data_IF_647455469701
#
_entry.id   IF_647455469701
#
_cell.length_a   1.000
_cell.length_b   1.000
_cell.length_c   1.000
_cell.angle_alpha   90.00
_cell.angle_beta   90.00
_cell.angle_gamma   90.00
#
_symmetry.space_group_name_H-M   'P 1'
#
loop_
_entity.id
_entity.type
_entity.pdbx_description
1 polymer ?
#
# COMPACT_ATOMS: atom_id res chain seq x y z
N UNK A 1 18.65 -11.24 58.93
CA UNK A 1 16.85 -11.01 58.32
C UNK A 1 17.04 -10.36 57.12
N UNK A 2 17.12 -11.07 55.94
CA UNK A 2 17.10 -10.81 54.82
C UNK A 2 15.43 -10.48 54.63
N UNK A 3 14.38 -9.32 54.02
CA UNK A 3 13.49 -9.65 53.14
C UNK A 3 13.67 -9.83 51.65
N UNK A 4 13.02 -10.53 51.17
CA UNK A 4 12.57 -11.03 49.88
C UNK A 4 11.19 -10.25 49.60
N UNK A 5 11.81 -9.21 48.77
CA UNK A 5 10.38 -8.28 48.07
C UNK A 5 10.07 -9.39 46.84
N UNK A 6 8.82 -10.15 47.10
CA UNK A 6 8.35 -10.88 46.25
C UNK A 6 7.31 -9.69 45.23
N UNK A 7 8.07 -9.65 43.91
CA UNK A 7 7.20 -8.78 43.00
C UNK A 7 6.43 -9.85 41.95
N UNK A 8 4.98 -9.60 42.58
CA UNK A 8 3.98 -10.10 41.64
C UNK A 8 3.78 -9.27 40.28
N UNK A 9 4.20 -10.74 39.24
CA UNK A 9 3.53 -10.29 37.52
C UNK A 9 1.98 -10.52 37.67
N UNK A 10 1.85 -9.58 37.27
CA UNK A 10 0.35 -9.57 37.02
C UNK A 10 0.24 -10.07 35.65
N UNK A 11 0.06 -11.11 35.24
CA UNK A 11 -0.51 -12.06 33.92
C UNK A 11 -1.70 -11.04 33.73
N UNK A 12 -2.15 -10.33 33.09
CA UNK A 12 -2.94 -9.47 32.12
C UNK A 12 -3.41 -10.55 30.97
N UNK A 13 -4.26 -11.74 31.49
CA UNK A 13 -5.21 -12.77 30.33
C UNK A 13 -6.12 -11.64 29.76
N UNK A 14 -5.49 -11.26 28.63
CA UNK A 14 -6.38 -10.62 27.67
C UNK A 14 -7.12 -11.94 26.89
N UNK A 15 -8.49 -11.88 27.58
CA UNK A 15 -9.14 -12.84 26.68
C UNK A 15 -9.65 -12.37 25.61
N UNK A 16 -9.06 -14.01 24.82
CA UNK A 16 -9.41 -13.53 23.20
C UNK A 16 -11.20 -13.57 22.77
N UNK A 17 -11.68 -12.77 23.41
CA UNK A 17 -12.79 -12.35 22.39
C UNK A 17 -12.62 -12.28 20.72
N UNK A 18 -12.33 -13.15 20.19
CA UNK A 18 -12.84 -13.34 19.10
C UNK A 18 -13.69 -11.99 18.02
N UNK A 19 -13.03 -10.23 18.40
CA UNK A 19 -14.24 -9.35 17.90
C UNK A 19 -14.12 -10.02 16.25
N UNK A 20 -15.88 -10.50 16.27
CA UNK A 20 -15.96 -10.07 14.56
C UNK A 20 -15.22 -9.08 13.85
N UNK A 21 -13.90 -9.17 12.97
CA UNK A 21 -13.72 -7.84 12.69
C UNK A 21 -14.63 -7.06 11.47
N UNK A 22 -14.54 -5.66 12.53
CA UNK A 22 -15.60 -4.94 11.53
C UNK A 22 -15.40 -4.78 9.88
N UNK A 23 -16.26 -5.25 9.91
CA UNK A 23 -16.94 -4.87 7.84
C UNK A 23 -15.33 -3.74 7.57
N UNK A 24 -14.57 -3.49 6.51
CA UNK A 24 -14.25 -2.61 6.25
C UNK A 24 -15.48 -1.16 5.79
N UNK A 25 -15.28 -0.37 5.26
CA UNK A 25 -16.00 0.43 4.62
C UNK A 25 -16.54 1.00 3.48
N UNK A 26 -14.84 0.48 2.46
CA UNK A 26 -15.38 0.25 0.99
C UNK A 26 -15.92 -1.55 0.87
N UNK A 27 -15.83 -2.29 1.57
CA UNK A 27 -16.29 -3.50 1.04
C UNK A 27 -17.60 -4.17 0.28
N UNK A 28 -18.43 -2.96 0.43
CA UNK A 28 -19.83 -3.47 -0.25
C UNK A 28 -19.21 -2.85 -0.98
N UNK A 29 -18.87 -1.65 -1.79
CA UNK A 29 -18.64 -1.13 -2.54
C UNK A 29 -17.99 -1.55 -3.78
N UNK A 30 -16.62 -2.36 -3.25
CA UNK A 30 -15.69 -3.01 -3.82
C UNK A 30 -16.46 -4.51 -4.41
N UNK A 31 -16.80 -5.08 -3.38
CA UNK A 31 -18.00 -6.28 -4.22
C UNK A 31 -18.98 -5.94 -5.08
N UNK A 32 -19.10 -4.80 -5.59
CA UNK A 32 -19.87 -4.45 -6.66
C UNK A 32 -19.18 -4.39 -8.08
N UNK A 33 -17.52 -3.70 -7.81
CA UNK A 33 -16.81 -3.28 -8.53
C UNK A 33 -16.47 -5.31 -8.86
N UNK A 34 -15.93 -5.73 -8.29
CA UNK A 34 -15.63 -7.31 -8.14
C UNK A 34 -16.60 -8.43 -9.14
N UNK A 35 -17.37 -7.91 -8.70
CA UNK A 35 -18.62 -8.62 -9.43
C UNK A 35 -18.69 -8.93 -10.84
N UNK A 36 -18.36 -9.63 -11.59
CA UNK A 36 -17.86 -10.07 -12.55
C UNK A 36 -17.18 -9.60 -13.22
N UNK A 37 -15.83 -9.70 -12.70
CA UNK A 37 -14.42 -9.67 -12.99
C UNK A 37 -14.28 -11.15 -13.15
N UNK A 38 -14.06 -11.92 -14.36
CA UNK A 38 -13.61 -13.13 -14.81
C UNK A 38 -12.94 -13.78 -14.22
N UNK A 39 -12.96 -15.05 -13.62
CA UNK A 39 -12.06 -16.08 -12.89
C UNK A 39 -10.48 -16.05 -13.70
N UNK A 40 -9.71 -15.24 -13.92
CA UNK A 40 -8.58 -14.83 -14.72
C UNK A 40 -7.50 -15.15 -12.98
N UNK A 41 -6.02 -15.21 -13.53
CA UNK A 41 -5.06 -14.91 -12.41
C UNK A 41 -5.13 -13.75 -11.60
N UNK A 42 -5.25 -13.36 -10.37
CA UNK A 42 -5.48 -12.10 -9.85
C UNK A 42 -4.14 -11.21 -9.75
N UNK A 43 -4.00 -10.73 -11.06
CA UNK A 43 -2.78 -9.38 -11.03
C UNK A 43 -3.19 -8.35 -10.32
N UNK A 44 -1.85 -7.83 -9.94
CA UNK A 44 -1.93 -6.65 -9.45
C UNK A 44 -1.38 -5.33 -10.33
N UNK A 45 -1.92 -4.63 -10.50
CA UNK A 45 -1.26 -3.43 -11.29
C UNK A 45 -0.40 -2.67 -9.98
N UNK A 46 0.70 -2.07 -10.63
CA UNK A 46 1.32 -1.00 -9.90
C UNK A 46 1.43 0.11 -10.83
N UNK A 47 0.32 1.43 -9.71
CA UNK A 47 0.57 2.58 -10.68
C UNK A 47 1.10 3.74 -9.99
N UNK A 48 2.29 4.60 -10.25
CA UNK A 48 2.92 5.58 -9.61
C UNK A 48 4.00 6.02 -10.37
N UNK A 49 5.04 6.52 -9.26
CA UNK A 49 6.29 7.41 -9.92
C UNK A 49 7.62 6.21 -9.44
N UNK A 50 8.55 7.38 -9.04
CA UNK A 50 10.24 6.33 -8.64
C UNK A 50 9.64 5.55 -7.80
N UNK A 51 8.75 5.87 -6.69
CA UNK A 51 8.99 5.22 -5.87
C UNK A 51 8.51 3.74 -5.57
N UNK A 52 7.28 3.68 -7.13
CA UNK A 52 6.49 2.61 -7.21
C UNK A 52 7.23 1.58 -8.40
N UNK A 53 8.24 2.14 -9.27
CA UNK A 53 9.07 1.79 -10.29
C UNK A 53 10.00 0.85 -10.18
N UNK A 54 10.71 1.38 -8.42
CA UNK A 54 11.72 0.48 -7.75
C UNK A 54 11.33 -0.45 -7.80
N UNK A 55 12.52 -1.47 -8.06
CA UNK A 55 12.14 -3.06 -7.65
C UNK A 55 12.52 -3.77 -6.30
N UNK A 56 12.52 -2.25 -5.40
CA UNK A 56 12.94 -2.36 -4.02
C UNK A 56 11.10 -2.07 -3.61
N UNK A 57 10.34 -1.88 -4.61
CA UNK A 57 8.66 -2.25 -4.31
C UNK A 57 7.96 -3.16 -4.93
N UNK A 58 7.20 -4.12 -3.91
CA UNK A 58 6.80 -5.24 -4.55
C UNK A 58 7.43 -6.63 -5.06
N UNK A 59 8.30 -6.24 -5.66
CA UNK A 59 9.20 -7.43 -6.51
C UNK A 59 9.72 -8.30 -5.31
N UNK A 60 10.18 -7.65 -3.78
CA UNK A 60 10.76 -8.25 -3.11
C UNK A 60 9.18 -9.75 -2.43
N UNK A 61 8.37 -9.20 -2.54
CA UNK A 61 7.20 -10.39 -2.07
C UNK A 61 7.18 -11.41 -3.18
N UNK A 62 7.75 -11.72 -4.59
CA UNK A 62 8.03 -13.04 -5.09
C UNK A 62 9.27 -13.33 -4.40
N UNK A 63 10.42 -12.55 -3.69
CA UNK A 63 11.60 -13.83 -3.27
C UNK A 63 10.89 -14.22 -1.88
N UNK A 64 10.18 -13.15 -0.65
CA UNK A 64 10.11 -13.71 0.52
C UNK A 64 8.84 -14.52 0.43
N UNK A 65 8.49 -15.32 1.60
CA UNK A 65 7.69 -15.73 2.58
C UNK A 65 6.80 -14.66 3.25
N UNK A 66 5.91 -13.81 2.88
CA UNK A 66 5.33 -12.77 3.89
C UNK A 66 4.58 -13.48 4.71
N UNK A 67 4.15 -14.61 4.36
CA UNK A 67 3.10 -15.92 5.34
C UNK A 67 4.29 -16.29 6.59
N UNK A 68 5.63 -15.86 6.55
CA UNK A 68 6.44 -16.04 7.81
C UNK A 68 5.83 -14.87 8.98
N UNK A 69 5.52 -13.73 8.60
CA UNK A 69 5.56 -13.13 9.43
C UNK A 69 3.84 -12.62 9.76
N UNK A 70 2.84 -13.81 9.21
CA UNK A 70 1.56 -13.33 9.53
C UNK A 70 1.32 -13.85 10.90
N UNK A 71 1.02 -13.66 12.15
CA UNK A 71 0.30 -14.37 12.94
C UNK A 71 -0.16 -15.67 12.60
N UNK A 72 -0.14 -16.51 13.07
CA UNK A 72 -1.20 -17.92 13.05
C UNK A 72 -2.42 -17.57 13.11
N UNK A 73 -3.64 -16.58 11.76
CA UNK A 73 -4.83 -16.20 12.24
C UNK A 73 -5.88 -17.81 11.51
N UNK A 74 -5.14 -18.93 11.08
CA UNK A 74 -6.35 -19.91 10.74
C UNK A 74 -6.23 -20.08 9.17
N UNK A 75 -5.26 -19.06 8.69
CA UNK A 75 -5.69 -19.34 7.36
C UNK A 75 -4.43 -20.11 7.17
N UNK A 76 -4.84 -21.53 6.14
CA UNK A 76 -4.19 -22.84 5.07
C UNK A 76 -2.78 -22.26 4.92
N UNK A 77 -1.82 -22.97 5.73
CA UNK A 77 -0.39 -22.50 5.10
C UNK A 77 -0.13 -22.82 3.41
N UNK A 78 -1.20 -23.78 3.02
CA UNK A 78 -0.87 -23.92 1.65
C UNK A 78 -2.10 -23.52 0.38
N UNK A 79 -3.28 -23.09 0.30
CA UNK A 79 -4.06 -23.29 -0.81
C UNK A 79 -3.39 -21.49 -1.22
N UNK A 80 -3.69 -20.99 -0.07
CA UNK A 80 -2.87 -19.08 -0.28
C UNK A 80 -1.76 -19.09 -0.92
N UNK A 81 -0.81 -19.97 -0.55
CA UNK A 81 0.53 -19.80 -1.12
C UNK A 81 0.53 -19.41 -2.40
N UNK A 82 -0.54 -20.30 -3.11
CA UNK A 82 -0.43 -21.11 -4.62
C UNK A 82 -1.53 -19.63 -5.53
N UNK A 83 -1.83 -18.85 -4.54
CA UNK A 83 -3.09 -18.04 -5.16
C UNK A 83 -2.40 -16.55 -4.76
N UNK A 84 -1.49 -16.26 -3.78
CA UNK A 84 -0.62 -15.24 -3.62
C UNK A 84 0.38 -15.50 -4.71
N UNK A 85 0.68 -16.10 -4.54
CA UNK A 85 2.14 -15.86 -5.91
C UNK A 85 1.52 -15.54 -7.26
N UNK A 86 0.24 -16.10 -7.33
CA UNK A 86 -0.44 -16.10 -8.65
C UNK A 86 -0.32 -14.46 -9.01
N UNK A 87 -1.20 -13.61 -7.14
CA UNK A 87 -1.69 -12.60 -7.62
C UNK A 87 -0.87 -11.54 -6.85
N UNK A 88 0.76 -11.97 -7.32
CA UNK A 88 2.05 -11.02 -7.23
C UNK A 88 2.95 -11.56 -8.22
N UNK A 89 2.36 -12.43 -9.13
CA UNK A 89 2.65 -12.09 -10.62
C UNK A 89 2.83 -11.08 -11.16
N UNK A 90 3.43 -10.55 -11.84
CA UNK A 90 4.07 -9.00 -12.47
C UNK A 90 4.53 -8.46 -11.45
N UNK A 91 5.02 -8.98 -9.75
CA UNK A 91 5.45 -8.08 -9.13
C UNK A 91 6.56 -7.13 -9.80
N UNK A 92 7.33 -8.08 -10.45
CA UNK A 92 8.58 -7.52 -11.43
C UNK A 92 8.20 -6.32 -12.58
N UNK A 93 6.64 -5.82 -13.09
CA UNK A 93 6.17 -5.55 -14.40
C UNK A 93 6.92 -3.88 -14.01
N UNK A 94 7.67 -3.97 -14.29
CA UNK A 94 8.19 -1.69 -14.10
C UNK A 94 8.24 -1.19 -15.62
N UNK A 95 8.12 -0.21 -15.88
CA UNK A 95 7.77 0.40 -17.04
C UNK A 95 6.40 1.79 -17.30
N UNK A 96 6.53 1.91 -18.22
CA UNK A 96 5.67 2.95 -18.58
C UNK A 96 3.85 2.23 -19.06
N UNK A 97 4.29 1.56 -19.59
CA UNK A 97 3.49 0.29 -20.44
C UNK A 97 2.93 -0.39 -19.01
N UNK A 98 3.41 -0.19 -17.56
CA UNK A 98 3.16 -1.18 -16.45
C UNK A 98 2.11 -0.06 -15.78
N UNK A 99 2.60 1.09 -16.14
CA UNK A 99 1.67 2.17 -15.10
C UNK A 99 2.29 2.97 -14.19
N UNK A 100 3.86 2.58 -14.31
CA UNK A 100 4.61 3.08 -13.44
C UNK A 100 5.96 3.64 -14.36
N UNK A 101 6.56 4.67 -13.76
CA UNK A 101 7.51 5.26 -14.35
C UNK A 101 8.39 6.44 -13.26
N UNK A 102 9.53 6.29 -13.05
CA UNK A 102 10.23 7.25 -12.37
C UNK A 102 10.45 8.79 -13.00
N UNK A 103 9.93 9.67 -12.36
CA UNK A 103 9.53 10.98 -12.22
C UNK A 103 7.78 11.69 -12.51
N UNK A 104 7.40 10.35 -13.04
CA UNK A 104 5.82 10.94 -13.16
C UNK A 104 4.79 11.42 -12.21
N UNK A 105 3.93 12.32 -12.93
CA UNK A 105 2.79 12.86 -12.12
C UNK A 105 1.62 12.21 -12.22
N UNK A 106 1.03 13.33 -11.35
CA UNK A 106 -0.69 12.62 -12.05
C UNK A 106 -1.45 12.67 -13.20
N UNK A 107 -0.90 13.11 -13.92
CA UNK A 107 -1.21 13.78 -15.26
C UNK A 107 -0.36 12.17 -16.56
N UNK A 108 1.05 12.04 -15.99
CA UNK A 108 1.37 11.10 -16.88
C UNK A 108 0.99 9.98 -16.40
N UNK A 109 -0.18 9.62 -15.75
CA UNK A 109 -0.43 8.12 -15.10
C UNK A 109 -1.77 8.32 -15.72
N UNK A 110 -2.15 9.57 -15.39
CA UNK A 110 -3.54 9.59 -16.49
C UNK A 110 -3.57 9.25 -17.45
N UNK A 111 -2.77 9.94 -18.64
CA UNK A 111 -2.58 9.41 -20.46
C UNK A 111 -2.39 7.69 -20.27
N UNK A 112 -2.08 7.34 -19.77
CA UNK A 112 -1.91 5.79 -20.12
C UNK A 112 -2.46 4.40 -19.46
N UNK A 113 -3.32 5.09 -18.22
CA UNK A 113 -3.58 3.96 -17.15
C UNK A 113 -5.46 3.37 -17.89
N UNK A 114 -5.90 3.79 -18.69
CA UNK A 114 -6.80 3.18 -19.60
C UNK A 114 -6.26 2.00 -20.54
N UNK A 115 -5.33 2.44 -21.31
CA UNK A 115 -4.31 1.99 -22.09
C UNK A 115 -3.48 0.10 -21.52
N UNK A 116 -3.04 0.43 -20.05
CA UNK A 116 -2.63 -0.38 -19.35
C UNK A 116 -3.80 -1.35 -18.90
N UNK A 117 -4.98 -0.91 -18.18
CA UNK A 117 -6.01 -1.68 -17.82
C UNK A 117 -6.81 -2.21 -18.45
N UNK A 118 -6.89 -1.75 -19.90
CA UNK A 118 -7.17 -2.94 -21.18
C UNK A 118 -6.41 -3.90 -21.54
N UNK A 119 -4.92 -3.29 -21.34
CA UNK A 119 -3.78 -4.89 -21.88
C UNK A 119 -3.64 -5.52 -21.06
N UNK A 120 -3.59 -5.35 -19.27
CA UNK A 120 -3.33 -6.05 -18.45
C UNK A 120 -4.35 -6.63 -17.37
N UNK A 121 -5.73 -6.30 -17.81
CA UNK A 121 -6.75 -6.50 -17.15
C UNK A 121 -6.67 -6.95 -15.52
N UNK A 122 -5.99 -5.79 -14.29
CA UNK A 122 -5.42 -6.38 -13.36
C UNK A 122 -6.62 -6.67 -12.69
N UNK A 123 -6.87 -7.30 -11.77
CA UNK A 123 -8.05 -6.95 -10.67
C UNK A 123 -8.04 -6.11 -9.14
N UNK A 124 -6.98 -5.95 -8.94
CA UNK A 124 -7.04 -4.82 -8.23
C UNK A 124 -5.04 -3.91 -8.79
N UNK A 125 -4.92 -2.54 -8.31
CA UNK A 125 -4.24 -1.84 -8.57
C UNK A 125 -4.05 -0.79 -7.31
N UNK A 126 -2.25 -1.08 -6.78
CA UNK A 126 -1.73 -0.27 -5.78
C UNK A 126 -1.58 0.95 -6.49
N UNK A 127 -2.19 2.11 -5.78
CA UNK A 127 -1.64 3.50 -6.93
C UNK A 127 -1.11 4.40 -5.56
N UNK A 128 0.31 4.60 -6.01
CA UNK A 128 1.09 5.97 -5.34
C UNK A 128 0.91 7.01 -6.44
N UNK A 129 0.94 8.07 -6.65
CA UNK A 129 1.01 9.22 -7.25
C UNK A 129 1.04 10.82 -6.85
N UNK A 130 1.59 11.42 -6.91
CA UNK A 130 1.37 12.68 -6.16
C UNK A 130 2.94 13.50 -5.73
N UNK A 131 3.81 13.02 -5.33
CA UNK A 131 5.47 13.36 -4.69
C UNK A 131 5.81 13.95 -6.01
N UNK A 132 6.09 14.07 -7.31
CA UNK A 132 6.31 14.98 -8.54
C UNK A 132 5.49 15.77 -8.78
N UNK A 133 4.52 15.49 -8.41
CA UNK A 133 3.42 16.91 -8.44
C UNK A 133 3.28 17.81 -7.70
N UNK A 134 4.08 18.02 -6.43
CA UNK A 134 4.79 18.94 -5.75
C UNK A 134 5.63 19.77 -5.70
N UNK A 135 5.61 21.17 -6.15
CA UNK A 135 6.82 21.99 -7.13
C UNK A 135 6.79 23.10 -5.84
N UNK A 136 7.61 23.15 -5.58
CA UNK A 136 7.97 24.57 -4.87
C UNK A 136 6.99 24.37 -3.05
N UNK A 137 7.04 23.34 -2.61
CA UNK A 137 5.70 23.55 -1.48
C UNK A 137 4.33 23.40 -1.81
N UNK A 138 3.75 23.38 -3.06
CA UNK A 138 2.54 23.63 -3.53
C UNK A 138 1.89 22.42 -4.06
N UNK A 139 0.61 22.37 -4.01
CA UNK A 139 0.15 21.13 -5.13
C UNK A 139 -1.02 21.84 -5.77
N UNK A 140 -0.99 20.97 -7.29
CA UNK A 140 -1.18 21.61 -8.37
C UNK A 140 -3.02 21.45 -7.98
N UNK A 141 -3.60 22.58 -8.31
CA UNK A 141 -5.07 22.91 -8.06
C UNK A 141 -6.46 21.64 -9.14
N UNK A 142 -5.23 21.00 -10.23
CA UNK A 142 -6.14 20.35 -10.76
C UNK A 142 -5.70 18.81 -10.57
N UNK A 143 -4.83 18.65 -9.20
CA UNK A 143 -4.17 17.74 -8.58
C UNK A 143 -5.45 16.57 -8.32
N UNK A 144 -6.26 16.86 -7.52
CA UNK A 144 -7.94 16.05 -7.24
C UNK A 144 -8.28 15.76 -8.55
N UNK A 145 -8.86 16.64 -9.55
CA UNK A 145 -9.76 16.06 -10.82
C UNK A 145 -8.92 14.98 -11.48
N UNK A 146 -7.96 14.78 -11.53
CA UNK A 146 -6.75 13.55 -12.42
C UNK A 146 -7.08 12.70 -11.38
N UNK A 147 -6.68 12.52 -9.79
CA UNK A 147 -6.87 11.11 -9.08
C UNK A 147 -8.24 10.81 -9.17
N UNK A 148 -9.05 11.64 -9.49
CA UNK A 148 -10.73 11.37 -9.12
C UNK A 148 -10.99 10.49 -10.63
N UNK A 149 -10.43 11.09 -11.47
CA UNK A 149 -10.80 10.19 -13.02
C UNK A 149 -9.77 8.90 -13.52
N UNK A 150 -8.28 8.35 -12.78
CA UNK A 150 -7.66 7.50 -12.64
C UNK A 150 -8.47 6.80 -12.22
N UNK A 151 -8.65 7.05 -10.40
CA UNK A 151 -9.92 5.98 -9.45
C UNK A 151 -11.20 5.45 -10.39
N UNK A 152 -12.01 6.51 -11.25
CA UNK A 152 -13.05 5.98 -11.87
C UNK A 152 -12.67 4.89 -12.96
N UNK A 153 -11.24 5.59 -13.74
CA UNK A 153 -11.10 4.57 -14.52
C UNK A 153 -10.94 3.03 -14.28
N UNK A 154 -10.23 3.00 -13.13
CA UNK A 154 -10.02 1.52 -12.23
C UNK A 154 -11.37 0.91 -11.99
N UNK A 155 -12.26 1.82 -11.61
CA UNK A 155 -13.44 0.88 -10.87
C UNK A 155 -14.45 0.79 -12.50
N UNK A 156 -14.23 1.70 -13.42
CA UNK A 156 -14.96 1.65 -14.62
C UNK A 156 -14.46 0.02 -15.30
N UNK A 157 -13.11 0.06 -15.01
CA UNK A 157 -12.34 -1.30 -15.55
C UNK A 157 -12.66 -2.45 -15.05
N UNK A 158 -13.23 -2.73 -13.36
CA UNK A 158 -13.85 -3.90 -12.82
C UNK A 158 -12.19 -4.20 -12.08
N UNK A 159 -11.21 -2.62 -11.99
CA UNK A 159 -10.31 -3.12 -11.26
C UNK A 159 -10.39 -2.18 -9.93
N UNK A 160 -9.73 -3.06 -8.71
CA UNK A 160 -10.02 -2.07 -7.28
C UNK A 160 -9.29 -1.60 -6.73
N UNK A 161 -9.16 -0.50 -7.10
CA UNK A 161 -7.69 0.83 -6.96
C UNK A 161 -7.58 0.41 -5.05
N UNK A 162 -6.48 0.48 -5.06
CA UNK A 162 -5.66 0.56 -3.25
C UNK A 162 -5.09 1.75 -3.35
N UNK A 163 -5.77 3.27 -2.88
CA UNK A 163 -4.99 4.36 -2.91
C UNK A 163 -3.87 4.34 -1.82
N UNK A 164 -2.68 5.02 -1.55
CA UNK A 164 -1.98 5.22 -1.05
C UNK A 164 -1.37 6.83 -0.89
N UNK A 165 -1.19 7.04 0.63
CA UNK A 165 -0.61 8.43 0.88
C UNK A 165 1.00 8.57 0.12
N UNK A 166 1.07 9.84 0.08
CA UNK A 166 2.33 9.77 -0.76
C UNK A 166 3.48 10.10 0.74
N UNK A 167 4.76 9.29 0.75
CA UNK A 167 5.73 9.30 1.71
C UNK A 167 5.61 10.71 2.54
N UNK A 168 6.73 11.22 3.58
CA UNK A 168 7.65 12.24 3.77
C UNK A 168 8.26 12.70 2.37
N UNK A 169 8.30 14.04 2.39
CA UNK A 169 8.93 14.85 1.10
C UNK A 169 9.88 16.02 2.19
N UNK A 170 10.84 15.56 2.58
CA UNK A 170 12.14 16.89 2.99
C UNK A 170 11.73 17.82 2.59
N UNK A 171 11.04 19.02 3.11
CA UNK A 171 10.94 20.51 2.86
C UNK A 171 10.07 20.83 1.88
N UNK A 172 8.77 19.92 1.96
CA UNK A 172 7.70 19.99 1.21
C UNK A 172 6.77 19.49 2.45
N UNK A 173 6.41 19.32 3.41
CA UNK A 173 5.82 18.40 4.27
C UNK A 173 4.19 18.80 4.65
N UNK A 174 4.01 20.57 4.48
CA UNK A 174 3.04 21.34 4.18
C UNK A 174 2.46 20.77 2.86
N UNK A 175 2.96 20.55 1.85
CA UNK A 175 2.14 20.12 0.92
C UNK A 175 2.04 18.63 0.66
N UNK A 176 3.00 17.81 1.45
CA UNK A 176 2.83 16.50 1.31
C UNK A 176 1.22 16.28 2.47
N UNK A 177 1.41 16.94 3.47
CA UNK A 177 -0.17 16.86 4.31
C UNK A 177 -1.70 17.45 3.17
N UNK A 178 -1.17 18.34 2.62
CA UNK A 178 -2.40 18.68 1.46
C UNK A 178 -2.47 17.55 0.67
N UNK A 179 -1.73 17.16 -0.34
CA UNK A 179 -1.92 15.79 -0.80
C UNK A 179 -2.67 15.26 -0.24
N UNK A 180 -1.96 14.37 0.84
CA UNK A 180 -2.95 13.29 1.38
C UNK A 180 -4.00 13.11 1.59
N UNK A 181 -4.19 14.74 2.29
CA UNK A 181 -5.96 14.82 2.87
C UNK A 181 -6.55 14.98 0.95
N UNK A 182 -6.05 15.13 0.14
CA UNK A 182 -6.82 15.30 -0.76
C UNK A 182 -7.01 13.22 -1.73
N UNK A 183 -6.15 12.58 -1.11
CA UNK A 183 -5.98 11.15 -1.23
C UNK A 183 -6.99 10.38 -0.40
N UNK A 184 -6.95 10.68 0.92
CA UNK A 184 -8.05 10.39 2.15
C UNK A 184 -9.59 10.68 1.44
N UNK A 185 -9.51 12.07 0.98
CA UNK A 185 -10.72 12.47 0.38
C UNK A 185 -11.30 11.63 -0.46
N UNK A 186 -10.61 11.63 -0.96
CA UNK A 186 -10.76 10.77 -2.79
C UNK A 186 -11.15 9.21 -2.66
N UNK A 187 -10.25 8.49 -1.92
CA UNK A 187 -10.73 6.93 -1.14
C UNK A 187 -12.05 7.33 -0.40
N UNK A 188 -12.21 8.46 0.25
CA UNK A 188 -13.66 8.61 0.81
C UNK A 188 -14.86 8.46 0.08
N UNK A 189 -14.87 9.43 -0.82
CA UNK A 189 -15.35 9.76 -1.96
C UNK A 189 -16.08 8.21 -2.94
N UNK A 190 -15.02 7.59 -3.21
CA UNK A 190 -15.12 6.61 -4.06
C UNK A 190 -15.22 4.95 -3.29
N UNK A 191 -15.14 5.24 -2.32
CA UNK A 191 -15.46 4.31 -1.17
C UNK A 191 -14.28 3.48 -1.37
N UNK A 192 -12.93 3.42 -1.72
CA UNK A 192 -11.59 2.39 -1.95
C UNK A 192 -10.97 2.31 -1.06
N UNK A 193 -10.23 1.13 -0.81
CA UNK A 193 -9.09 0.50 -0.21
C UNK A 193 -8.36 2.30 -0.08
N UNK A 194 -7.56 2.34 1.07
CA UNK A 194 -6.21 3.24 1.61
C UNK A 194 -5.76 2.64 2.33
N UNK A 195 -3.91 2.66 2.01
CA UNK A 195 -3.04 2.76 2.61
C UNK A 195 -2.60 3.95 3.09
N UNK A 196 -2.44 4.16 4.83
CA UNK A 196 -2.26 5.49 5.10
C UNK A 196 -0.32 5.38 5.63
N UNK A 197 0.41 5.01 4.47
CA UNK A 197 1.50 5.09 4.76
C UNK A 197 2.58 6.22 5.16
N UNK A 198 2.14 7.65 4.50
CA UNK A 198 2.78 8.33 5.27
C UNK A 198 2.79 8.50 7.03
N UNK A 199 1.47 8.25 7.78
CA UNK A 199 1.09 8.38 8.81
C UNK A 199 1.64 6.87 9.27
N UNK A 200 1.97 5.87 9.27
CA UNK A 200 2.71 4.74 9.34
C UNK A 200 4.01 5.35 9.65
N UNK A 201 4.71 6.26 8.56
CA UNK A 201 6.52 6.24 8.53
C UNK A 201 6.11 7.36 9.84
N UNK A 202 5.38 8.29 9.81
CA UNK A 202 5.33 8.91 10.95
C UNK A 202 4.98 8.89 12.08
N UNK A 203 4.43 7.68 12.26
CA UNK A 203 4.40 7.05 13.54
C UNK A 203 5.18 6.01 14.42
N UNK A 204 6.13 5.26 13.78
CA UNK A 204 7.11 4.89 13.41
C UNK A 204 8.67 6.22 13.96
N UNK A 205 8.61 6.71 12.88
CA UNK A 205 9.90 7.79 13.15
C UNK A 205 9.32 9.12 12.93
N UNK A 206 9.01 9.77 13.96
CA UNK A 206 8.39 10.79 13.91
C UNK A 206 9.18 12.32 13.77
N UNK A 207 8.46 13.05 12.51
CA UNK A 207 9.34 14.27 12.32
C UNK A 207 10.41 13.95 11.75
N UNK A 208 11.85 14.80 11.85
CA UNK A 208 12.74 14.55 11.29
C UNK A 208 13.52 13.32 11.05
N UNK A 209 13.22 12.78 12.48
CA UNK A 209 13.72 11.43 12.24
C UNK A 209 13.40 10.51 11.21
N UNK A 210 12.59 10.55 10.33
CA UNK A 210 11.71 9.32 9.12
C UNK A 210 13.10 9.74 8.59
N UNK A 211 14.10 11.00 8.17
CA UNK A 211 14.94 11.13 6.83
C UNK A 211 15.96 10.25 7.90
N UNK A 212 16.84 9.49 6.51
CA UNK A 212 17.54 8.61 7.30
C UNK A 212 17.66 7.40 7.68
N UNK A 213 16.01 7.34 8.11
CA UNK A 213 15.65 5.99 8.36
C UNK A 213 14.60 5.37 7.43
N UNK A 214 13.52 6.11 7.39
CA UNK A 214 12.45 5.18 6.73
C UNK A 214 12.34 5.68 5.03
N UNK A 215 12.61 7.26 5.11
CA UNK A 215 13.25 8.07 4.21
C UNK A 215 14.33 8.35 4.06
N UNK A 216 15.17 8.11 2.91
CA UNK A 216 16.41 8.08 2.46
C UNK A 216 17.04 9.70 2.45
N UNK A 217 18.33 9.79 3.00
CA UNK A 217 19.20 10.43 2.60
C UNK A 217 18.59 12.11 1.74
N UNK A 218 17.77 11.11 0.27
CA UNK A 218 17.44 12.19 -0.52
C UNK A 218 16.09 13.08 0.30
N UNK A 219 15.83 12.74 0.93
CA UNK A 219 14.58 13.10 1.54
C UNK A 219 13.28 12.73 0.77
N UNK A 220 13.74 12.26 -0.27
CA UNK A 220 12.00 11.60 -0.93
C UNK A 220 11.54 10.20 -0.91
N UNK A 221 12.82 9.22 -1.11
CA UNK A 221 12.64 7.91 -1.41
C UNK A 221 12.44 6.98 -0.18
N UNK A 222 11.70 6.01 -0.07
CA UNK A 222 11.82 5.05 1.11
C UNK A 222 13.01 4.56 0.76
N UNK A 223 14.25 4.12 1.97
CA UNK A 223 14.41 3.51 2.20
C UNK A 223 14.68 1.97 1.38
N UNK A 224 15.55 1.27 0.85
CA UNK A 224 15.52 0.08 0.56
C UNK A 224 16.18 -1.18 1.50
N UNK A 225 16.83 -1.17 2.39
CA UNK A 225 17.44 -1.57 3.59
C UNK A 225 17.21 -3.27 2.86
N UNK A 226 16.51 -3.96 3.93
CA UNK A 226 16.23 -5.14 3.66
C UNK A 226 14.85 -5.39 3.37
N UNK A 227 14.51 -5.26 1.77
CA UNK A 227 13.40 -4.98 1.72
C UNK A 227 12.50 -6.51 1.56
N UNK A 228 13.14 -7.95 1.94
CA UNK A 228 12.28 -8.83 2.26
C UNK A 228 12.17 -9.45 3.50
N UNK A 229 13.04 -8.40 4.44
CA UNK A 229 12.43 -9.11 5.84
C UNK A 229 11.39 -8.09 6.40
N UNK A 230 10.61 -8.91 6.75
CA UNK A 230 8.88 -8.10 7.01
C UNK A 230 8.81 -8.20 8.94
N UNK A 231 9.87 -8.69 9.11
CA UNK A 231 10.09 -8.62 11.23
C UNK A 231 9.84 -6.97 11.84
N UNK A 232 9.18 -7.21 12.85
CA UNK A 232 8.80 -5.40 13.52
C UNK A 232 10.20 -4.49 13.54
N UNK A 233 11.63 -4.94 13.44
CA UNK A 233 12.27 -4.42 13.93
C UNK A 233 12.74 -3.83 12.55
N UNK A 234 12.72 -4.49 11.29
CA UNK A 234 13.38 -4.32 10.02
C UNK A 234 12.25 -3.46 9.39
N UNK A 235 10.73 -3.60 9.93
CA UNK A 235 10.02 -2.59 9.22
C UNK A 235 10.53 -1.19 10.05
N UNK A 236 11.02 -0.81 10.78
CA UNK A 236 11.06 0.62 11.59
C UNK A 236 12.05 1.12 10.96
N UNK A 237 12.98 0.41 9.83
CA UNK A 237 14.41 1.27 9.34
C UNK A 237 14.41 1.02 7.93
N UNK A 238 13.42 0.00 7.58
CA UNK A 238 13.49 0.11 5.84
C UNK A 238 12.18 0.34 5.43
N UNK A 239 12.10 1.20 4.90
CA UNK A 239 10.56 1.88 4.01
C UNK A 239 10.24 1.57 2.99
N UNK A 240 10.69 0.44 2.51
CA UNK A 240 10.23 -0.17 0.89
C UNK A 240 9.90 -1.36 1.58
N UNK A 241 10.62 -2.53 2.66
CA UNK A 241 10.14 -3.44 3.86
C UNK A 241 8.39 -2.85 4.10
N UNK A 242 8.51 -1.74 4.75
CA UNK A 242 7.22 -0.77 5.51
C UNK A 242 6.45 -1.15 4.87
N UNK A 243 7.01 -0.25 3.17
CA UNK A 243 5.53 0.03 2.02
C UNK A 243 5.09 -1.52 1.82
N UNK A 244 6.01 -2.34 1.51
CA UNK A 244 5.76 -4.02 0.89
C UNK A 244 4.48 -4.05 1.66
N UNK A 245 4.85 -4.08 3.65
CA UNK A 245 3.89 -5.00 4.00
C UNK A 245 2.70 -4.17 3.98
N UNK A 246 2.39 -2.86 4.29
CA UNK A 246 0.95 -2.03 4.36
C UNK A 246 0.14 -2.72 3.20
N UNK A 247 1.14 -2.69 2.00
CA UNK A 247 0.25 -2.92 1.10
C UNK A 247 -0.05 -4.14 1.04
N UNK A 248 0.54 -5.13 1.25
CA UNK A 248 0.24 -6.57 1.64
C UNK A 248 -0.72 -6.95 2.02
N UNK A 249 -0.98 -6.28 3.58
CA UNK A 249 -1.49 -6.32 4.49
C UNK A 249 -3.00 -6.08 3.65
N UNK A 250 -2.93 -4.67 3.29
CA UNK A 250 -3.84 -4.54 2.51
C UNK A 250 -4.92 -5.37 1.58
N UNK A 251 -3.73 -5.71 0.53
CA UNK A 251 -4.61 -6.11 -0.58
C UNK A 251 -5.22 -7.64 -0.10
N UNK A 252 -3.84 -7.96 1.01
CA UNK A 252 -4.87 -9.66 1.39
C UNK A 252 -6.10 -9.63 2.45
N UNK A 253 -6.46 -8.44 2.62
CA UNK A 253 -7.81 -7.68 2.65
C UNK A 253 -9.06 -7.72 1.42
N UNK A 254 -8.14 -6.83 0.42
CA UNK A 254 -9.09 -7.12 -0.51
C UNK A 254 -9.45 -8.09 -1.21
N UNK A 255 -8.56 -8.92 -1.09
CA UNK A 255 -8.60 -10.46 -1.24
C UNK A 255 -9.45 -11.20 -0.22
N UNK A 256 -9.72 -11.46 0.48
CA UNK A 256 -10.61 -12.41 0.65
C UNK A 256 -11.92 -11.62 1.37
N UNK A 257 -12.20 -10.36 1.18
CA UNK A 257 -13.07 -9.55 1.45
C UNK A 257 -13.95 -9.66 0.11
N UNK A 258 -12.84 -9.78 -1.05
CA UNK A 258 -13.88 -9.18 -2.45
C UNK A 258 -13.56 -10.70 -3.56
N UNK A 259 -12.15 -10.25 -3.73
CA UNK A 259 -11.30 -11.41 -5.01
C UNK A 259 -11.72 -12.97 -4.35
N UNK A 260 -11.12 -13.12 -3.67
CA UNK A 260 -11.15 -14.72 -3.24
C UNK A 260 -12.63 -15.27 -2.79
N UNK A 261 -13.81 -14.77 -3.74
CA UNK A 261 -15.23 -15.65 -3.10
C UNK A 261 -15.32 -16.06 -4.71
#
# INVERSE_FOLDING_TARGET
MRIVRMVALAAMALGSAALAAEKPSWADAMRRVGAGAGGGPCYVAQFGDSITYSMAFWAPLGWADPGLYIPNDGLPKNPVGRRWRDAIQGCRDKGAEFGNFSGWRVTNLLGVVERVLEGHRPRAAILMIGTNDIQGNIVPPTYRGHLERIVKTCLDARCIPILNTIPPKRNAMKAVEETNKIIKEVAAKFSVPLVDDCAEILRLQPGEACFGTLISEDGVHPTAGRTQDYSAANLKTSGYALRNWLNFMMFRQVYFTVLGR
#
